data_IF_462613619384
#
_entry.id   IF_462613619384
#
_cell.length_a   1.000
_cell.length_b   1.000
_cell.length_c   1.000
_cell.angle_alpha   90.00
_cell.angle_beta   90.00
_cell.angle_gamma   90.00
#
_symmetry.space_group_name_H-M   'P 1'
#
loop_
_entity.id
_entity.type
_entity.pdbx_description
1 polymer ?
#
# COMPACT_ATOMS: atom_id res chain seq x y z
N UNK A 1 15.23 -12.96 -30.37
CA UNK A 1 13.25 -12.24 -30.32
C UNK A 1 12.66 -13.75 -29.64
N UNK A 2 12.14 -13.56 -28.59
CA UNK A 2 10.99 -14.37 -28.42
C UNK A 2 9.37 -14.50 -29.05
N UNK A 3 9.37 -15.69 -29.35
CA UNK A 3 8.05 -15.73 -29.60
C UNK A 3 6.75 -15.61 -28.79
N UNK A 4 5.52 -15.62 -29.24
CA UNK A 4 4.17 -15.09 -28.17
C UNK A 4 3.96 -16.29 -27.65
N UNK A 5 4.43 -18.02 -28.33
CA UNK A 5 4.44 -18.67 -28.21
C UNK A 5 5.36 -19.00 -27.02
N UNK A 6 6.77 -18.63 -26.68
CA UNK A 6 7.69 -18.66 -25.66
C UNK A 6 6.82 -17.73 -24.46
N UNK A 7 6.24 -16.59 -24.59
CA UNK A 7 5.32 -15.50 -23.70
C UNK A 7 4.02 -16.50 -23.23
N UNK A 8 3.56 -16.89 -23.63
CA UNK A 8 2.40 -18.12 -23.47
C UNK A 8 2.90 -18.53 -22.44
N UNK A 9 4.03 -19.87 -22.45
CA UNK A 9 4.68 -20.84 -22.00
C UNK A 9 5.23 -20.35 -20.71
N UNK A 10 5.61 -18.93 -20.63
CA UNK A 10 5.86 -18.22 -19.20
C UNK A 10 4.89 -17.71 -18.68
N UNK A 11 3.50 -17.53 -18.82
CA UNK A 11 2.34 -17.33 -18.35
C UNK A 11 1.70 -18.66 -17.39
N UNK A 12 1.96 -19.27 -18.32
CA UNK A 12 1.72 -20.88 -17.84
C UNK A 12 2.27 -21.89 -16.88
N UNK A 13 3.64 -21.27 -16.77
CA UNK A 13 4.22 -22.20 -15.77
C UNK A 13 4.49 -21.21 -14.29
N UNK A 14 3.84 -20.04 -14.25
CA UNK A 14 3.59 -19.27 -13.19
C UNK A 14 2.13 -19.17 -12.57
N UNK A 15 1.40 -19.97 -13.35
CA UNK A 15 -0.24 -20.22 -12.89
C UNK A 15 -0.20 -22.09 -12.34
N UNK A 16 0.80 -22.88 -12.80
CA UNK A 16 0.23 -24.06 -12.58
C UNK A 16 1.22 -24.44 -11.04
N UNK A 17 2.20 -23.90 -10.33
CA UNK A 17 2.52 -24.03 -9.09
C UNK A 17 1.93 -23.38 -8.09
N UNK A 18 0.97 -22.25 -8.26
CA UNK A 18 0.89 -21.31 -6.88
C UNK A 18 1.91 -20.61 -6.48
N UNK A 19 2.86 -20.36 -7.46
CA UNK A 19 3.55 -19.13 -6.73
C UNK A 19 3.52 -17.77 -7.69
N UNK A 20 2.98 -16.95 -6.86
CA UNK A 20 3.06 -15.43 -6.65
C UNK A 20 4.26 -15.16 -7.28
N UNK A 21 4.69 -14.55 -8.52
CA UNK A 21 5.14 -13.63 -9.21
C UNK A 21 6.10 -12.82 -8.66
N UNK A 22 6.89 -13.64 -7.29
CA UNK A 22 8.53 -12.81 -6.86
C UNK A 22 9.61 -13.12 -7.87
N UNK A 23 9.57 -11.70 -8.38
CA UNK A 23 10.86 -11.80 -8.62
C UNK A 23 11.80 -12.39 -8.24
N UNK A 24 13.05 -12.90 -8.57
CA UNK A 24 14.42 -12.96 -7.71
C UNK A 24 15.03 -12.43 -6.97
N UNK A 25 14.38 -11.86 -5.57
CA UNK A 25 15.22 -11.51 -4.57
C UNK A 25 16.07 -12.35 -4.02
N UNK A 26 17.25 -11.88 -3.29
CA UNK A 26 18.80 -12.07 -3.85
C UNK A 26 18.57 -13.47 -2.10
N UNK A 27 18.43 -14.75 -2.40
CA UNK A 27 18.55 -15.82 -1.54
C UNK A 27 19.99 -16.70 -2.39
N UNK A 28 20.69 -15.86 -2.66
CA UNK A 28 22.08 -16.24 -2.59
C UNK A 28 22.92 -16.42 -1.95
N UNK A 29 22.70 -15.87 -0.76
CA UNK A 29 23.84 -16.06 0.56
C UNK A 29 23.62 -16.71 1.26
N UNK A 30 22.16 -17.48 1.89
CA UNK A 30 21.82 -18.43 2.62
C UNK A 30 22.35 -19.83 2.40
N UNK A 31 22.19 -20.17 0.96
CA UNK A 31 22.71 -21.38 0.26
C UNK A 31 23.59 -22.28 0.89
N UNK A 32 24.93 -21.52 1.26
CA UNK A 32 25.83 -22.48 1.99
C UNK A 32 25.89 -23.33 2.76
N UNK A 33 24.67 -22.74 3.86
CA UNK A 33 25.30 -23.11 5.14
C UNK A 33 23.72 -24.49 5.81
N UNK A 34 23.03 -24.61 4.81
CA UNK A 34 21.52 -25.66 5.55
C UNK A 34 21.07 -26.62 4.55
N UNK A 35 22.16 -27.97 4.70
CA UNK A 35 21.43 -29.06 4.99
C UNK A 35 20.14 -29.75 4.93
N UNK A 36 19.20 -29.53 4.23
CA UNK A 36 18.23 -29.95 4.79
C UNK A 36 16.72 -29.70 4.16
N UNK A 37 16.31 -30.31 3.54
CA UNK A 37 15.35 -30.08 2.04
C UNK A 37 14.02 -30.35 2.64
N UNK A 38 13.52 -28.88 3.41
CA UNK A 38 12.05 -28.83 3.30
C UNK A 38 11.95 -27.40 3.66
N UNK A 39 11.32 -26.03 2.40
CA UNK A 39 10.65 -24.98 2.13
C UNK A 39 11.42 -24.27 3.71
N UNK A 40 12.71 -23.77 2.99
CA UNK A 40 13.05 -22.27 3.87
C UNK A 40 12.40 -21.44 3.22
N UNK A 41 12.23 -21.34 2.23
CA UNK A 41 11.57 -19.92 2.00
C UNK A 41 10.14 -19.64 3.05
N UNK A 42 9.31 -20.84 2.94
CA UNK A 42 8.12 -20.88 3.37
C UNK A 42 8.63 -20.26 5.61
N UNK A 43 9.28 -20.54 5.79
CA UNK A 43 10.33 -20.69 7.31
C UNK A 43 10.53 -19.31 7.57
N UNK A 44 10.82 -18.46 6.79
CA UNK A 44 11.48 -16.95 6.60
C UNK A 44 9.98 -15.60 6.86
N UNK A 45 9.05 -16.35 5.81
CA UNK A 45 7.90 -15.47 5.76
C UNK A 45 7.03 -15.53 7.38
N UNK A 46 6.67 -16.80 7.91
CA UNK A 46 6.24 -17.03 8.89
C UNK A 46 6.95 -16.55 9.84
N UNK A 47 8.24 -16.30 9.92
CA UNK A 47 9.14 -16.08 10.99
C UNK A 47 9.39 -14.48 11.14
N UNK A 48 9.52 -13.90 10.09
CA UNK A 48 8.97 -12.43 9.82
C UNK A 48 7.97 -11.87 10.80
N UNK A 49 6.23 -12.65 9.94
CA UNK A 49 5.49 -12.20 10.46
C UNK A 49 5.30 -12.24 12.34
N UNK A 50 5.82 -13.46 12.68
CA UNK A 50 6.13 -13.46 14.00
C UNK A 50 6.82 -12.61 14.47
N UNK A 51 8.30 -12.25 14.06
CA UNK A 51 9.30 -11.28 14.31
C UNK A 51 8.75 -9.69 14.77
N UNK A 52 7.50 -9.35 13.61
CA UNK A 52 6.67 -8.19 13.10
C UNK A 52 6.04 -7.96 14.43
N UNK A 53 5.15 -8.99 14.80
CA UNK A 53 4.39 -9.10 15.70
C UNK A 53 4.69 -9.63 17.34
N UNK A 54 5.65 -9.94 17.35
CA UNK A 54 5.87 -10.88 19.01
C UNK A 54 7.47 -11.17 19.30
N UNK A 55 8.05 -9.87 19.50
CA UNK A 55 9.21 -10.18 20.51
C UNK A 55 8.99 -9.28 21.38
N UNK A 56 9.26 -10.19 22.82
CA UNK A 56 9.51 -9.55 24.03
C UNK A 56 10.63 -8.41 24.25
N UNK A 57 10.41 -7.66 25.27
CA UNK A 57 11.10 -6.96 25.86
C UNK A 57 12.16 -5.61 24.66
N UNK A 58 11.18 -5.62 23.64
CA UNK A 58 11.30 -4.65 22.34
C UNK A 58 10.33 -3.09 22.98
N UNK A 59 11.17 -1.94 22.77
CA UNK A 59 11.26 -0.59 22.53
C UNK A 59 9.41 -0.85 21.41
N UNK A 60 8.81 -0.18 21.84
CA UNK A 60 7.50 -0.46 20.75
C UNK A 60 7.73 1.15 19.53
N UNK A 61 8.55 1.99 20.08
CA UNK A 61 9.18 2.62 19.26
C UNK A 61 10.02 2.73 18.65
N UNK A 62 10.58 1.34 18.29
CA UNK A 62 11.03 0.74 17.84
C UNK A 62 11.39 0.70 16.22
N UNK A 63 12.00 1.95 15.20
CA UNK A 63 11.92 1.65 13.60
C UNK A 63 12.51 0.50 13.54
N UNK A 64 11.52 0.17 12.42
CA UNK A 64 11.55 -1.27 11.86
C UNK A 64 11.22 -0.60 10.27
N UNK A 65 10.97 0.25 9.53
CA UNK A 65 10.88 0.83 8.37
C UNK A 65 10.97 2.37 8.14
N UNK A 66 12.33 2.17 7.68
CA UNK A 66 12.38 4.15 7.19
C UNK A 66 12.78 4.27 5.63
N UNK A 67 12.54 4.99 5.19
CA UNK A 67 13.09 5.48 3.94
C UNK A 67 14.16 6.54 3.59
N UNK A 68 15.09 6.83 2.83
CA UNK A 68 15.93 7.59 2.37
C UNK A 68 14.74 9.34 2.33
N UNK A 69 13.77 9.05 1.85
CA UNK A 69 12.76 10.31 1.53
C UNK A 69 11.30 10.52 3.01
N UNK A 70 11.82 9.84 4.03
CA UNK A 70 11.37 10.72 5.45
C UNK A 70 10.24 9.60 5.94
N UNK A 71 9.60 8.60 5.21
CA UNK A 71 8.90 7.85 5.70
C UNK A 71 9.75 6.75 6.88
N UNK A 72 8.71 6.64 8.09
CA UNK A 72 8.74 6.03 9.45
C UNK A 72 8.00 5.00 9.73
N UNK A 73 8.20 3.61 9.86
CA UNK A 73 7.19 3.26 10.91
C UNK A 73 7.70 2.40 12.01
N UNK A 74 7.32 2.37 13.03
CA UNK A 74 7.45 1.46 13.81
C UNK A 74 6.98 0.34 14.63
N UNK A 75 8.01 -0.07 15.88
CA UNK A 75 7.08 -1.65 15.79
C UNK A 75 5.47 -1.66 15.79
N UNK A 76 5.16 -0.81 16.99
CA UNK A 76 3.63 -0.95 17.10
C UNK A 76 2.98 -0.57 15.53
N UNK A 77 2.85 0.26 14.71
CA UNK A 77 2.56 0.15 13.35
C UNK A 77 2.64 -0.88 12.49
N UNK A 78 3.54 -1.88 12.74
CA UNK A 78 3.45 -3.45 12.53
C UNK A 78 2.85 -4.33 13.02
N UNK A 79 3.08 -4.35 14.15
CA UNK A 79 2.59 -5.37 15.59
C UNK A 79 0.97 -5.66 15.26
N UNK A 80 -0.09 -4.56 14.70
CA UNK A 80 -1.38 -4.49 14.43
C UNK A 80 -1.60 -3.54 13.43
N UNK A 81 -2.10 -4.02 12.44
CA UNK A 81 -2.68 -3.61 11.10
C UNK A 81 -3.81 -3.36 12.01
N UNK A 82 -3.89 -2.74 13.04
CA UNK A 82 -5.07 -2.03 13.59
C UNK A 82 -5.72 -0.63 12.55
N UNK A 83 -7.08 -0.81 12.88
CA UNK A 83 -7.12 0.49 12.35
C UNK A 83 -7.17 1.89 12.80
N UNK A 84 -6.74 2.06 13.90
CA UNK A 84 -6.04 3.24 14.39
C UNK A 84 -5.06 3.72 13.97
N UNK A 85 -4.21 3.34 13.26
CA UNK A 85 -2.87 3.39 13.11
C UNK A 85 -2.46 3.51 11.55
N UNK A 86 -3.63 2.83 10.69
CA UNK A 86 -2.82 2.39 9.41
C UNK A 86 -2.42 3.56 8.82
N UNK A 87 -2.35 4.41 8.57
CA UNK A 87 -1.88 6.01 8.11
C UNK A 87 -0.32 5.37 7.46
N UNK A 88 0.61 4.85 8.85
CA UNK A 88 2.14 4.84 9.09
C UNK A 88 1.70 3.61 8.04
N UNK A 89 1.22 2.53 7.63
CA UNK A 89 1.16 1.62 6.89
C UNK A 89 0.77 1.81 5.66
N UNK A 90 -0.01 2.48 5.15
CA UNK A 90 -0.65 2.78 4.03
C UNK A 90 0.54 4.01 3.11
N UNK A 91 1.30 4.84 4.18
CA UNK A 91 1.90 5.65 3.76
C UNK A 91 3.59 4.66 3.35
N UNK A 92 3.80 4.01 4.29
CA UNK A 92 4.82 3.39 4.09
C UNK A 92 5.04 2.17 2.78
N UNK A 93 3.37 1.47 2.48
CA UNK A 93 3.66 0.85 1.01
C UNK A 93 3.59 1.76 0.09
N UNK A 94 2.97 2.52 -0.26
CA UNK A 94 3.03 4.31 -0.93
C UNK A 94 4.58 4.27 -1.32
N UNK A 95 5.09 4.20 -0.13
CA UNK A 95 6.99 4.59 -1.03
C UNK A 95 7.07 3.19 -1.35
N UNK A 96 6.56 2.06 -0.87
CA UNK A 96 7.89 0.57 -1.25
C UNK A 96 6.72 0.63 -2.97
N UNK A 97 5.61 1.08 -3.46
CA UNK A 97 5.07 0.70 -4.42
C UNK A 97 5.94 1.60 -5.66
N UNK A 98 6.04 3.04 -5.27
CA UNK A 98 6.50 3.85 -5.98
C UNK A 98 8.07 3.39 -5.86
N UNK A 99 8.64 3.06 -5.20
CA UNK A 99 10.36 2.40 -5.25
C UNK A 99 10.45 1.41 -6.36
N UNK A 100 9.21 0.08 -6.28
CA UNK A 100 9.46 -0.69 -7.37
C UNK A 100 8.80 -0.14 -8.77
N UNK A 101 7.54 0.46 -9.03
CA UNK A 101 7.75 1.56 -10.17
C UNK A 101 8.78 2.24 -10.90
N UNK A 102 9.89 2.43 -10.11
CA UNK A 102 11.15 3.45 -10.17
C UNK A 102 12.02 2.37 -10.77
N UNK A 103 12.09 1.51 -10.40
CA UNK A 103 12.79 0.18 -10.26
C UNK A 103 12.58 -0.88 -11.80
N UNK A 104 11.43 -1.26 -12.49
CA UNK A 104 11.17 -2.14 -13.21
C UNK A 104 10.92 -1.38 -14.12
N UNK A 105 10.71 -0.33 -14.16
CA UNK A 105 10.63 0.90 -15.21
C UNK A 105 9.19 0.03 -16.23
N UNK A 106 8.34 -0.93 -14.80
CA UNK A 106 6.77 -0.79 -15.12
C UNK A 106 6.01 -0.55 -15.79
N UNK A 107 5.12 -0.60 -17.20
CA UNK A 107 4.00 -0.10 -17.79
C UNK A 107 2.81 -0.97 -17.54
N UNK A 108 1.79 0.09 -16.45
CA UNK A 108 2.00 1.36 -16.79
C UNK A 108 2.61 2.13 -15.51
N UNK A 109 3.24 2.83 -15.80
CA UNK A 109 4.08 4.26 -14.31
C UNK A 109 2.99 4.75 -13.73
N UNK A 110 3.20 4.35 -12.31
CA UNK A 110 2.03 4.81 -11.22
C UNK A 110 2.82 5.59 -10.48
N UNK A 111 1.75 6.91 -9.64
CA UNK A 111 2.87 7.21 -8.21
C UNK A 111 1.59 7.36 -7.37
N UNK A 112 1.98 6.68 -6.48
CA UNK A 112 1.30 6.85 -5.45
C UNK A 112 1.45 8.45 -4.38
N UNK A 113 0.69 8.50 -3.88
CA UNK A 113 0.81 9.08 -3.19
C UNK A 113 0.86 8.96 -1.84
N UNK A 114 1.09 9.62 -0.38
CA UNK A 114 0.52 9.75 0.83
C UNK A 114 -0.35 9.97 1.04
N UNK A 115 -1.21 9.88 2.53
CA UNK A 115 -2.48 10.10 3.21
C UNK A 115 -1.97 11.50 3.31
N UNK A 116 -0.99 12.02 4.05
CA UNK A 116 -0.99 13.11 4.27
C UNK A 116 -0.82 14.28 3.57
N UNK A 117 -0.99 14.05 1.98
CA UNK A 117 -1.17 15.38 1.10
C UNK A 117 -2.81 15.64 1.15
N UNK A 118 -4.14 14.79 1.30
CA UNK A 118 -5.35 15.10 1.64
C UNK A 118 -5.93 15.15 3.07
N UNK A 119 -5.92 16.03 4.05
CA UNK A 119 -6.47 16.06 5.33
C UNK A 119 -7.58 16.57 5.84
N UNK A 120 -8.31 16.48 6.89
CA UNK A 120 -9.55 17.78 6.79
C UNK A 120 -9.56 19.00 7.03
N UNK A 121 -8.12 19.84 7.12
CA UNK A 121 -8.12 21.05 6.77
C UNK A 121 -8.18 21.49 5.08
N UNK A 122 -7.72 20.54 4.12
CA UNK A 122 -8.44 20.79 2.92
C UNK A 122 -9.34 20.45 2.35
N UNK A 123 -10.39 20.37 3.41
CA UNK A 123 -11.70 20.28 3.27
C UNK A 123 -12.43 21.45 4.38
N UNK A 124 -11.86 22.50 4.78
CA UNK A 124 -12.37 23.54 5.52
C UNK A 124 -12.94 24.96 4.81
N UNK A 125 -14.72 24.50 4.93
CA UNK A 125 -15.48 24.92 3.94
C UNK A 125 -15.47 27.24 4.33
N UNK A 126 -14.59 27.45 5.80
CA UNK A 126 -14.23 28.75 6.10
C UNK A 126 -13.27 29.42 5.18
N UNK A 127 -11.88 28.75 4.41
CA UNK A 127 -11.02 28.84 4.05
C UNK A 127 -11.32 28.87 2.46
N UNK A 128 -10.59 29.98 1.50
CA UNK A 128 -11.23 29.95 0.31
C UNK A 128 -10.46 28.95 -0.82
N UNK A 129 -10.76 28.66 -1.87
CA UNK A 129 -10.36 27.36 -2.67
C UNK A 129 -8.58 28.15 -2.76
N UNK A 130 -8.67 29.33 -2.97
CA UNK A 130 -6.95 29.39 -3.60
C UNK A 130 -6.39 29.26 -1.96
N UNK A 131 -6.70 29.97 -0.89
CA UNK A 131 -6.09 29.15 0.25
C UNK A 131 -5.35 27.53 0.68
N UNK A 132 -6.58 26.53 0.50
CA UNK A 132 -6.83 25.71 0.23
C UNK A 132 -5.81 24.74 -0.76
N UNK A 133 -5.86 25.19 -1.95
CA UNK A 133 -5.06 24.71 -3.00
C UNK A 133 -3.91 25.06 -2.78
N UNK A 134 -3.21 26.40 -2.13
CA UNK A 134 -1.88 26.70 -1.65
C UNK A 134 -1.43 25.61 -0.92
N UNK A 135 -2.25 25.00 0.37
CA UNK A 135 -1.60 24.32 0.93
C UNK A 135 -1.85 22.49 0.68
N UNK A 136 -2.65 22.63 -0.41
CA UNK A 136 -2.51 21.31 -1.19
C UNK A 136 -1.24 21.60 -2.01
N UNK A 137 -1.23 22.60 -2.66
CA UNK A 137 0.32 22.51 -3.68
C UNK A 137 1.76 22.43 -3.01
N UNK A 138 1.70 23.27 -1.64
CA UNK A 138 2.78 22.62 -0.86
C UNK A 138 3.03 21.57 -0.10
N UNK A 139 2.40 20.96 -0.16
CA UNK A 139 2.38 19.09 0.52
C UNK A 139 2.55 18.48 -0.87
N UNK A 140 2.15 18.62 -2.16
CA UNK A 140 2.44 17.91 -3.14
C UNK A 140 4.14 18.68 -3.34
N UNK A 141 4.51 19.76 -3.42
CA UNK A 141 6.05 20.31 -4.54
C UNK A 141 6.83 19.31 -2.54
N UNK A 142 6.52 19.39 -1.76
CA UNK A 142 7.43 18.95 -0.56
C UNK A 142 7.48 17.60 -0.72
N UNK A 143 6.10 16.56 -1.10
CA UNK A 143 6.35 14.60 -1.45
C UNK A 143 7.32 14.66 -2.54
N UNK A 144 7.16 15.52 -3.90
CA UNK A 144 7.51 15.38 -5.06
C UNK A 144 9.18 15.82 -4.80
N UNK A 145 9.55 17.11 -3.56
CA UNK A 145 11.01 17.20 -3.71
C UNK A 145 12.00 16.11 -2.72
N UNK A 146 11.11 15.31 -1.91
CA UNK A 146 11.41 14.48 -0.83
C UNK A 146 11.58 12.69 -1.66
N UNK A 147 10.48 13.18 -2.85
CA UNK A 147 11.04 11.87 -4.19
C UNK A 147 12.04 12.16 -4.93
N UNK A 148 13.16 11.40 -4.69
CA UNK A 148 14.34 11.85 -5.30
C UNK A 148 14.61 11.33 -6.81
N UNK A 149 13.27 11.32 -7.44
CA UNK A 149 13.42 11.19 -8.75
C UNK A 149 12.81 11.98 -9.61
N UNK A 150 12.96 12.91 -10.43
CA UNK A 150 12.15 13.68 -11.27
C UNK A 150 10.56 13.17 -11.94
N UNK A 151 9.55 13.58 -11.01
CA UNK A 151 8.49 12.67 -11.71
C UNK A 151 7.68 13.50 -13.12
N UNK A 152 8.05 13.24 -13.97
CA UNK A 152 7.31 13.26 -14.98
C UNK A 152 5.56 12.94 -15.50
N UNK A 153 4.76 13.85 -15.49
CA UNK A 153 3.59 13.34 -15.50
C UNK A 153 2.73 13.33 -16.64
N UNK A 154 3.95 13.37 -17.97
CA UNK A 154 3.95 12.73 -18.90
C UNK A 154 3.70 11.37 -19.34
N UNK A 155 4.68 10.79 -18.22
CA UNK A 155 5.07 9.36 -18.50
C UNK A 155 4.26 8.45 -17.65
N UNK A 156 3.21 9.04 -16.81
CA UNK A 156 2.29 8.41 -15.55
C UNK A 156 1.28 8.46 -16.74
N UNK A 157 0.56 6.79 -15.76
CA UNK A 157 -0.32 6.33 -16.63
C UNK A 157 -1.56 6.60 -15.33
N UNK A 158 -1.43 6.50 -13.96
CA UNK A 158 -2.10 6.62 -13.10
C UNK A 158 -1.52 7.38 -11.96
N UNK A 159 -2.40 7.95 -11.35
CA UNK A 159 -1.90 9.03 -10.20
C UNK A 159 -2.73 8.38 -9.13
N UNK A 160 -2.29 8.07 -8.14
CA UNK A 160 -3.16 7.40 -7.02
C UNK A 160 -3.35 7.82 -5.48
N UNK A 161 -3.90 8.58 -5.07
CA UNK A 161 -3.93 9.11 -3.79
C UNK A 161 -5.01 8.15 -2.69
N UNK A 162 -4.53 7.78 -1.71
CA UNK A 162 -4.74 6.75 -0.80
C UNK A 162 -5.40 8.13 0.20
N UNK A 163 -6.43 7.86 0.31
CA UNK A 163 -7.47 8.61 0.91
C UNK A 163 -7.89 8.29 2.93
N UNK A 164 -7.26 8.54 4.26
CA UNK A 164 -7.44 8.01 5.05
C UNK A 164 -8.37 9.35 6.68
N UNK A 165 -9.31 9.27 6.33
CA UNK A 165 -10.20 11.03 6.58
C UNK A 165 -11.21 10.05 7.84
N UNK A 166 -10.71 10.25 9.31
CA UNK A 166 -11.63 9.40 10.22
C UNK A 166 -11.39 8.13 10.32
N UNK A 167 -12.44 7.17 9.71
CA UNK A 167 -12.70 5.64 9.46
C UNK A 167 -12.88 5.17 8.06
N UNK A 168 -12.85 6.51 7.00
CA UNK A 168 -13.03 6.23 5.62
C UNK A 168 -11.49 5.90 5.06
N UNK A 169 -11.17 4.85 4.16
CA UNK A 169 -10.26 4.05 4.13
C UNK A 169 -10.62 3.61 2.24
N UNK A 170 -9.76 4.44 1.37
CA UNK A 170 -10.17 4.30 0.17
C UNK A 170 -9.22 4.35 -1.05
N UNK A 171 -9.33 4.63 -2.01
CA UNK A 171 -8.17 5.35 -3.40
C UNK A 171 -9.34 6.00 -4.54
N UNK A 172 -8.36 7.29 -4.24
CA UNK A 172 -9.00 7.91 -5.53
C UNK A 172 -7.67 7.92 -6.53
N UNK A 173 -8.06 7.45 -8.02
CA UNK A 173 -7.07 7.19 -9.02
C UNK A 173 -7.56 8.60 -10.34
N UNK A 174 -6.54 8.89 -9.97
CA UNK A 174 -6.35 9.83 -11.98
C UNK A 174 -5.87 9.10 -12.89
N UNK A 175 -6.87 8.35 -14.01
CA UNK A 175 -5.67 8.01 -15.62
C UNK A 175 -5.80 8.89 -15.74
N UNK A 176 -4.12 9.19 -16.53
CA UNK A 176 -3.53 10.04 -17.38
C UNK A 176 -3.80 9.42 -18.64
N UNK A 177 -3.71 8.46 -18.63
CA UNK A 177 -3.77 7.41 -20.13
C UNK A 177 -5.07 7.82 -20.64
N UNK A 178 -6.36 7.70 -20.14
CA UNK A 178 -7.75 7.65 -20.42
C UNK A 178 -8.77 8.56 -19.33
N UNK A 179 -8.49 10.09 -19.42
CA UNK A 179 -8.70 11.19 -18.53
C UNK A 179 -10.15 10.59 -18.06
N UNK A 180 -9.81 10.05 -16.84
CA UNK A 180 -10.96 9.73 -15.53
C UNK A 180 -10.40 9.81 -14.34
N UNK A 181 -11.38 10.06 -13.21
CA UNK A 181 -11.16 10.08 -12.10
C UNK A 181 -12.08 9.10 -11.15
N UNK A 182 -11.48 7.84 -10.33
CA UNK A 182 -12.16 7.13 -9.95
C UNK A 182 -12.31 6.92 -8.76
N UNK A 183 -12.93 6.80 -7.94
CA UNK A 183 -13.16 6.14 -6.28
C UNK A 183 -12.56 4.41 -6.05
N UNK A 184 -11.99 3.85 -5.87
CA UNK A 184 -11.85 2.41 -5.25
C UNK A 184 -12.05 2.21 -3.83
N UNK A 185 -13.32 1.79 -3.95
CA UNK A 185 -13.37 1.36 -2.43
C UNK A 185 -14.44 -0.42 -2.68
N UNK A 186 -14.53 -0.60 -1.18
CA UNK A 186 -15.31 -2.13 -1.28
C UNK A 186 -16.52 -1.51 -0.73
N UNK A 187 -16.83 -0.70 0.38
CA UNK A 187 -17.81 -0.15 0.41
C UNK A 187 -19.45 -0.10 -0.56
N UNK A 188 -20.49 -0.58 -0.28
CA UNK A 188 -21.69 -0.19 -0.94
C UNK A 188 -22.03 1.16 -0.88
N UNK A 189 -22.02 2.38 -1.73
CA UNK A 189 -22.69 3.48 -1.59
C UNK A 189 -23.99 3.25 -2.27
N UNK A 190 -24.75 4.40 -2.06
CA UNK A 190 -26.06 4.61 -2.96
C UNK A 190 -25.87 5.94 -3.32
N UNK A 191 -25.05 7.30 -2.70
CA UNK A 191 -24.71 8.34 -2.97
C UNK A 191 -23.28 8.61 -2.97
N UNK A 192 -22.30 9.02 -3.72
CA UNK A 192 -21.24 9.58 -3.73
C UNK A 192 -20.92 10.44 -2.51
N UNK A 193 -21.93 11.74 -2.69
CA UNK A 193 -21.86 12.53 -2.06
C UNK A 193 -22.04 12.47 -0.41
N UNK A 194 -23.21 11.60 -0.24
CA UNK A 194 -23.18 10.98 1.43
C UNK A 194 -22.41 10.28 1.82
N UNK A 195 -21.49 9.33 1.00
CA UNK A 195 -20.37 8.57 1.32
C UNK A 195 -19.15 8.90 1.64
N UNK A 196 -18.18 9.69 0.60
CA UNK A 196 -17.48 10.61 0.69
C UNK A 196 -17.06 12.37 1.02
N UNK A 197 -18.34 12.79 0.85
CA UNK A 197 -18.34 14.29 1.13
C UNK A 197 -17.76 15.14 -0.56
N UNK A 198 -17.31 15.58 0.23
CA UNK A 198 -16.61 17.07 -1.29
C UNK A 198 -15.14 16.12 -1.02
N UNK A 199 -15.12 15.41 -0.62
CA UNK A 199 -13.17 14.78 -0.74
C UNK A 199 -12.89 14.46 -1.63
N UNK A 200 -13.76 13.63 -2.80
CA UNK A 200 -13.35 13.28 -3.69
C UNK A 200 -13.28 14.60 -5.07
N UNK A 201 -14.05 15.46 -4.96
CA UNK A 201 -14.41 16.47 -5.93
C UNK A 201 -13.32 17.29 -5.32
N UNK A 202 -13.22 17.85 -4.26
CA UNK A 202 -11.84 18.84 -4.22
C UNK A 202 -10.56 18.13 -4.53
N UNK A 203 -10.44 17.11 -4.05
CA UNK A 203 -9.30 16.83 -4.44
C UNK A 203 -8.76 16.52 -6.06
N UNK A 204 -9.96 16.35 -6.87
CA UNK A 204 -9.88 16.20 -8.54
C UNK A 204 -9.77 17.92 -8.63
N UNK A 205 -10.39 19.45 -8.11
CA UNK A 205 -10.26 20.17 -8.19
C UNK A 205 -9.20 21.08 -7.77
N UNK A 206 -8.35 20.36 -6.88
CA UNK A 206 -6.54 20.49 -6.40
C UNK A 206 -5.50 19.76 -7.19
N UNK A 207 -6.08 19.09 -7.55
CA UNK A 207 -4.61 17.97 -8.44
C UNK A 207 -4.80 18.69 -10.11
N UNK A 208 -5.84 19.03 -10.65
CA UNK A 208 -6.25 19.43 -11.94
C UNK A 208 -5.51 21.38 -11.56
N UNK A 209 -5.48 22.02 -10.96
CA UNK A 209 -5.03 23.15 -10.94
C UNK A 209 -3.33 23.02 -10.72
N UNK A 210 -3.18 21.93 -10.25
CA UNK A 210 -1.94 21.02 -9.70
C UNK A 210 -1.13 21.43 -10.82
N UNK A 211 -1.53 20.41 -11.90
CA UNK A 211 -1.21 19.87 -12.98
C UNK A 211 -0.93 20.83 -14.11
N UNK A 212 -2.21 22.18 -13.83
CA UNK A 212 -2.23 23.24 -15.08
C UNK A 212 -0.97 24.42 -14.96
N UNK A 213 -0.43 24.09 -13.73
CA UNK A 213 0.56 25.15 -13.28
C UNK A 213 2.10 24.29 -13.21
N UNK A 214 2.32 23.16 -13.35
CA UNK A 214 3.66 22.11 -13.11
C UNK A 214 3.71 21.27 -14.49
N UNK A 215 2.93 21.45 -15.46
CA UNK A 215 3.36 20.72 -16.84
C UNK A 215 2.71 20.99 -18.01
N UNK A 216 2.71 20.15 -19.23
CA UNK A 216 2.55 20.65 -20.38
C UNK A 216 0.76 19.44 -21.08
N UNK A 217 0.72 18.45 -20.16
CA UNK A 217 -0.27 18.12 -20.29
C UNK A 217 -1.86 18.47 -20.81
N UNK A 218 -1.53 19.11 -21.58
CA UNK A 218 -3.49 19.92 -21.82
C UNK A 218 -4.54 19.24 -22.13
N UNK A 219 -4.18 18.30 -22.90
CA UNK A 219 -5.77 17.12 -23.47
C UNK A 219 -5.64 16.31 -22.36
N UNK A 220 -4.62 15.84 -21.38
CA UNK A 220 -5.11 14.99 -20.68
C UNK A 220 -5.73 16.35 -19.36
N UNK A 221 -5.59 17.07 -18.90
CA UNK A 221 -5.93 17.86 -18.01
C UNK A 221 -7.19 18.60 -18.63
N UNK A 222 -7.70 18.88 -19.55
CA UNK A 222 -8.94 18.86 -20.14
C UNK A 222 -10.02 17.64 -20.17
N UNK A 223 -9.35 16.77 -20.61
CA UNK A 223 -10.19 15.53 -20.48
C UNK A 223 -10.60 15.65 -18.76
N UNK A 224 -9.75 15.14 -17.95
CA UNK A 224 -10.16 14.96 -16.25
C UNK A 224 -11.03 16.22 -15.82
N UNK A 225 -10.72 17.14 -16.91
CA UNK A 225 -11.39 18.29 -16.34
C UNK A 225 -13.25 18.10 -16.64
N UNK A 226 -13.26 17.88 -17.79
CA UNK A 226 -14.45 16.79 -18.17
C UNK A 226 -15.57 16.06 -17.69
N UNK A 227 -14.70 15.26 -17.16
CA UNK A 227 -14.92 14.06 -16.42
C UNK A 227 -15.86 14.27 -14.78
N UNK A 228 -16.89 13.34 -14.66
CA UNK A 228 -16.77 13.55 -13.14
C UNK A 228 -16.91 12.21 -12.26
N UNK A 229 -16.17 12.27 -11.13
CA UNK A 229 -15.76 11.42 -10.54
C UNK A 229 -16.88 10.25 -10.09
N UNK A 230 -15.74 8.97 -10.32
CA UNK A 230 -16.96 7.50 -10.22
C UNK A 230 -16.38 6.71 -9.73
N UNK A 231 -17.19 5.77 -8.83
CA UNK A 231 -16.94 4.58 -7.93
C UNK A 231 -16.72 3.36 -9.46
N UNK A 232 -15.92 2.87 -8.77
CA UNK A 232 -15.55 1.16 -10.10
C UNK A 232 -16.34 0.41 -9.45
N UNK A 233 -16.91 -0.43 -10.45
CA UNK A 233 -17.55 -1.76 -9.65
C UNK A 233 -17.17 -2.32 -9.71
N UNK A 234 -16.66 -2.54 -8.24
CA UNK A 234 -16.54 -4.25 -8.01
C UNK A 234 -17.15 -5.45 -7.21
N UNK A 235 -17.21 -6.83 -7.68
CA UNK A 235 -18.20 -7.56 -7.35
C UNK A 235 -17.89 -8.18 -5.69
N UNK A 236 -17.29 -7.82 -4.78
CA UNK A 236 -17.30 -7.55 -3.27
C UNK A 236 -17.44 -6.76 -2.60
N UNK A 237 -18.54 -5.82 -2.92
CA UNK A 237 -19.07 -4.86 -1.91
C UNK A 237 -19.32 -5.20 -0.54
N UNK A 238 -19.07 -4.69 0.62
CA UNK A 238 -19.66 -4.78 1.44
C UNK A 238 -20.33 -3.61 2.36
N UNK A 239 -21.49 -3.98 2.98
CA UNK A 239 -22.32 -2.96 3.51
C UNK A 239 -21.79 -1.78 4.89
N UNK A 240 -20.65 -2.57 5.27
CA UNK A 240 -20.40 -1.79 6.64
C UNK A 240 -18.67 -1.29 6.51
N UNK A 241 -17.88 -0.32 6.98
CA UNK A 241 -16.38 0.17 6.97
C UNK A 241 -16.33 -1.17 8.06
N UNK A 242 -14.85 -1.71 7.73
CA UNK A 242 -14.18 -3.04 8.74
C UNK A 242 -13.14 -2.79 9.27
N UNK A 243 -12.79 -3.35 9.32
CA UNK A 243 -11.10 -3.50 10.47
C UNK A 243 -10.25 -3.91 9.01
N UNK A 244 -10.71 -4.73 8.01
CA UNK A 244 -10.41 -5.08 6.65
C UNK A 244 -10.11 -4.03 5.71
N UNK A 245 -10.39 -2.67 5.75
CA UNK A 245 -10.34 -1.52 4.56
C UNK A 245 -9.06 -0.77 4.52
N UNK A 246 -7.92 -0.90 5.40
CA UNK A 246 -6.84 -0.85 5.30
C UNK A 246 -6.36 -1.91 4.12
N UNK A 247 -6.27 -3.03 4.45
CA UNK A 247 -5.49 -4.20 3.73
C UNK A 247 -6.30 -4.16 2.40
N UNK A 248 -7.34 -4.12 1.88
CA UNK A 248 -7.53 -4.11 0.77
C UNK A 248 -7.48 -2.39 -0.33
N UNK A 249 -7.23 -1.53 0.64
CA UNK A 249 -6.95 -0.38 0.11
C UNK A 249 -5.41 -0.61 -0.73
N UNK A 250 -4.79 -0.57 0.15
CA UNK A 250 -3.31 -1.43 -0.21
C UNK A 250 -2.93 -2.77 -1.11
N UNK A 251 -4.25 -3.68 -1.31
CA UNK A 251 -4.55 -4.74 -2.23
C UNK A 251 -4.78 -3.49 -3.74
N UNK A 252 -5.63 -2.77 -3.72
CA UNK A 252 -5.69 -2.09 -5.03
C UNK A 252 -4.94 -1.33 -5.05
N UNK A 253 -4.06 -0.41 -4.64
CA UNK A 253 -2.93 0.27 -4.64
C UNK A 253 -1.72 -0.80 -5.42
N UNK A 254 -1.59 -2.09 -5.19
CA UNK A 254 -0.72 -2.94 -5.27
C UNK A 254 -1.20 -3.01 -6.82
N UNK A 255 -2.52 -4.33 -7.17
CA UNK A 255 -3.05 -4.85 -8.36
C UNK A 255 -3.46 -3.65 -9.73
N UNK A 256 -4.46 -2.28 -9.03
CA UNK A 256 -4.98 -1.94 -9.55
C UNK A 256 -4.19 -0.81 -11.02
N UNK A 257 -4.27 -1.61 -12.13
CA UNK A 257 -3.42 -1.22 -13.52
C UNK A 257 -4.20 -0.27 -14.54
N UNK A 258 -5.48 0.34 -14.31
CA UNK A 258 -6.30 0.96 -14.77
C UNK A 258 -7.51 0.15 -15.87
N UNK A 259 -7.93 -0.63 -15.29
CA UNK A 259 -8.94 -1.65 -15.58
C UNK A 259 -10.21 -1.00 -16.02
N UNK A 260 -10.77 -1.18 -17.02
CA UNK A 260 -11.86 -1.16 -17.59
C UNK A 260 -13.07 -0.57 -16.28
N UNK A 261 -14.22 -0.13 -16.21
CA UNK A 261 -15.33 -0.21 -15.16
C UNK A 261 -15.82 -1.87 -14.98
N UNK A 262 -15.95 -2.45 -14.62
CA UNK A 262 -16.58 -3.55 -14.35
C UNK A 262 -15.74 -4.82 -14.48
N UNK A 263 -14.48 -4.60 -14.88
CA UNK A 263 -13.51 -5.70 -15.02
C UNK A 263 -12.28 -5.67 -13.89
N UNK A 264 -12.55 -4.32 -13.11
CA UNK A 264 -11.51 -4.87 -12.15
C UNK A 264 -12.31 -6.01 -10.86
N UNK A 265 -11.06 -6.96 -10.84
CA UNK A 265 -11.31 -8.49 -9.47
C UNK A 265 -10.15 -7.72 -8.73
N UNK A 266 -10.32 -7.47 -7.37
CA UNK A 266 -9.24 -6.95 -6.27
C UNK A 266 -8.39 -8.40 -6.23
N UNK A 267 -8.04 -9.78 -6.76
CA UNK A 267 -7.62 -10.72 -6.85
C UNK A 267 -7.11 -11.46 -5.16
N UNK A 268 -8.83 -11.72 -4.70
CA UNK A 268 -8.95 -12.05 -3.37
C UNK A 268 -9.34 -13.87 -3.70
N UNK A 269 -8.30 -14.52 -2.59
CA UNK A 269 -8.36 -15.70 -2.51
C UNK A 269 -10.07 -15.99 -2.02
N UNK A 270 -10.21 -16.79 -2.17
CA UNK A 270 -11.78 -17.59 -1.39
C UNK A 270 -11.65 -17.64 0.15
N UNK A 271 -11.50 -17.13 1.01
CA UNK A 271 -11.50 -17.48 2.37
C UNK A 271 -12.08 -16.86 3.78
N UNK A 272 -12.73 -15.91 3.54
CA UNK A 272 -13.74 -15.02 4.54
C UNK A 272 -12.08 -14.19 5.46
N UNK A 273 -12.64 -14.64 6.70
CA UNK A 273 -11.69 -13.56 7.64
C UNK A 273 -9.89 -13.98 7.51
N UNK A 274 -9.64 -15.02 7.26
CA UNK A 274 -8.28 -15.61 6.95
C UNK A 274 -7.42 -15.05 5.89
N UNK A 275 -8.44 -14.84 5.03
CA UNK A 275 -7.74 -13.91 3.69
C UNK A 275 -6.88 -12.65 4.23
N UNK A 276 -7.64 -12.19 4.83
CA UNK A 276 -7.07 -10.45 5.31
C UNK A 276 -5.87 -10.90 6.41
N UNK A 277 -5.94 -11.79 7.19
CA UNK A 277 -4.79 -12.19 7.80
C UNK A 277 -3.54 -12.13 6.78
N UNK A 278 -3.79 -12.82 6.23
CA UNK A 278 -2.35 -13.36 5.54
C UNK A 278 -2.20 -11.99 4.55
N UNK A 279 -3.53 -11.57 4.11
CA UNK A 279 -2.66 -10.25 3.10
C UNK A 279 -1.77 -8.99 4.19
N UNK A 280 -2.62 -9.03 5.57
CA UNK A 280 -1.79 -8.33 6.44
C UNK A 280 -0.44 -8.39 6.29
N UNK A 281 -0.16 -10.17 7.12
CA UNK A 281 1.32 -10.55 7.10
C UNK A 281 2.20 -10.37 5.95
N UNK A 282 1.33 -10.28 4.56
CA UNK A 282 1.65 -10.34 3.05
C UNK A 282 2.55 -8.96 3.00
N UNK A 283 2.13 -7.58 3.80
CA UNK A 283 2.16 -6.38 3.57
C UNK A 283 3.20 -6.05 4.21
N UNK A 284 2.92 -6.14 5.61
CA UNK A 284 4.23 -6.12 6.61
C UNK A 284 5.72 -6.56 6.38
N UNK A 285 5.61 -8.19 5.46
CA UNK A 285 6.48 -8.61 5.44
C UNK A 285 7.36 -7.70 4.08
N UNK A 286 6.86 -7.29 3.05
CA UNK A 286 7.29 -6.61 2.05
C UNK A 286 7.98 -5.55 2.30
N UNK A 287 7.03 -5.00 3.05
CA UNK A 287 7.14 -3.21 3.53
C UNK A 287 8.67 -3.85 4.34
N UNK A 288 8.88 -4.92 5.26
CA UNK A 288 10.47 -4.53 5.88
C UNK A 288 11.57 -5.16 5.27
N UNK A 289 11.17 -5.84 4.44
CA UNK A 289 12.24 -6.42 3.89
C UNK A 289 12.24 -5.82 2.57
N UNK A 290 11.69 -4.73 1.83
CA UNK A 290 11.80 -4.05 0.55
C UNK A 290 12.95 -3.50 0.73
N UNK A 291 13.82 -3.37 -0.57
CA UNK A 291 15.22 -2.47 -0.68
C UNK A 291 15.04 -0.99 -0.30
N UNK A 292 13.83 -0.44 0.09
CA UNK A 292 13.92 0.76 0.24
C UNK A 292 13.83 1.23 1.72
N UNK A 293 14.07 -0.10 2.72
CA UNK A 293 14.03 0.04 3.94
C UNK A 293 15.57 0.42 4.53
N UNK A 294 15.88 1.39 5.11
CA UNK A 294 17.40 1.78 5.39
C UNK A 294 17.20 0.74 6.95
N UNK A 295 16.30 -0.19 7.42
CA UNK A 295 16.91 -1.29 8.30
C UNK A 295 16.43 -2.68 7.94
N UNK A 296 16.22 -3.10 6.48
CA UNK A 296 16.28 -4.14 6.03
C UNK A 296 17.25 -5.01 6.61
N UNK A 297 18.39 -5.18 6.39
CA UNK A 297 19.55 -6.06 6.75
C UNK A 297 19.33 -6.20 8.25
N UNK A 298 19.28 -5.41 8.88
CA UNK A 298 18.66 -5.41 10.61
C UNK A 298 17.40 -6.38 10.98
N UNK A 299 16.62 -6.38 10.35
CA UNK A 299 14.89 -6.98 10.52
C UNK A 299 15.19 -8.69 9.88
N UNK A 300 15.74 -8.51 8.85
CA UNK A 300 16.17 -9.81 8.33
C UNK A 300 16.89 -10.98 9.13
N UNK A 301 17.84 -10.04 9.82
CA UNK A 301 18.65 -10.69 11.10
C UNK A 301 17.96 -10.95 12.24
N UNK A 302 17.35 -10.39 12.08
CA UNK A 302 16.49 -10.37 14.03
C UNK A 302 15.73 -11.68 13.38
N UNK A 303 15.01 -11.51 12.20
CA UNK A 303 14.07 -12.53 11.85
C UNK A 303 14.74 -14.16 11.31
N UNK A 304 15.72 -14.21 11.32
CA UNK A 304 16.97 -15.71 11.18
C UNK A 304 17.19 -16.25 12.42
N UNK A 305 17.45 -14.90 13.39
CA UNK A 305 17.34 -15.50 14.52
C UNK A 305 16.35 -15.97 15.34
N UNK A 306 15.36 -15.44 14.93
CA UNK A 306 14.00 -16.00 15.86
C UNK A 306 13.63 -17.24 14.86
N UNK A 307 13.89 -17.39 13.68
CA UNK A 307 13.40 -18.71 13.31
C UNK A 307 13.99 -19.90 13.96
N UNK A 308 15.28 -19.76 14.29
CA UNK A 308 16.55 -20.76 15.26
C UNK A 308 15.23 -21.41 16.45
N UNK A 309 14.58 -20.63 17.08
CA UNK A 309 13.79 -21.55 18.14
C UNK A 309 12.97 -22.03 17.41
N UNK A 310 12.64 -23.58 18.09
CA UNK A 310 12.03 -24.42 18.20
C UNK A 310 10.15 -23.76 17.96
N UNK A 311 9.53 -24.93 17.04
CA UNK A 311 8.06 -24.14 17.33
C UNK A 311 7.42 -23.74 18.37
N UNK A 312 7.29 -24.72 19.38
CA UNK A 312 6.83 -24.80 20.64
C UNK A 312 6.87 -23.43 21.74
N UNK A 313 8.55 -23.11 21.41
CA UNK A 313 9.19 -21.69 21.79
C UNK A 313 8.42 -20.56 20.69
N UNK A 314 8.39 -20.83 19.94
CA UNK A 314 8.01 -19.52 19.08
C UNK A 314 6.46 -19.50 19.52
N UNK A 315 5.87 -20.83 19.34
CA UNK A 315 3.72 -20.21 19.75
C UNK A 315 4.40 -19.65 20.62
N UNK A 316 4.60 -20.08 21.88
CA UNK A 316 4.61 -19.74 23.30
C UNK A 316 4.83 -17.35 23.06
N UNK A 317 6.25 -17.62 22.70
CA UNK A 317 6.77 -15.87 22.28
C UNK A 317 5.58 -14.94 21.59
N UNK A 318 4.72 -15.96 20.70
CA UNK A 318 3.72 -15.30 19.87
C UNK A 318 2.37 -15.01 20.98
N UNK A 319 1.76 -16.10 21.68
CA UNK A 319 0.71 -16.34 22.45
C UNK A 319 0.90 -15.03 23.72
N UNK A 320 2.20 -14.86 24.18
CA UNK A 320 2.41 -13.75 25.01
C UNK A 320 2.74 -12.39 25.06
N UNK A 321 3.13 -11.92 23.40
CA UNK A 321 2.96 -11.22 22.32
C UNK A 321 1.56 -10.71 22.45
N UNK A 322 0.36 -11.82 21.71
CA UNK A 322 -0.98 -10.98 21.85
C UNK A 322 -1.44 -10.59 23.18
N UNK A 323 -1.29 -11.48 24.37
CA UNK A 323 -2.12 -10.93 25.34
C UNK A 323 -1.15 -9.70 26.03
N UNK A 324 -0.12 -9.34 25.58
CA UNK A 324 0.56 -7.97 26.13
C UNK A 324 -0.21 -6.81 25.42
N UNK A 325 -0.40 -7.01 23.96
CA UNK A 325 -0.93 -5.98 23.12
C UNK A 325 -2.55 -5.71 23.88
N UNK A 326 -3.07 -7.25 23.95
CA UNK A 326 -5.19 -6.85 24.74
C UNK A 326 -4.67 -6.22 25.61
N UNK A 327 -4.15 -6.66 26.49
CA UNK A 327 -3.96 -5.47 28.05
C UNK A 327 -3.35 -4.16 27.54
N UNK A 328 -2.52 -3.61 27.05
CA UNK A 328 -2.45 -2.29 26.79
C UNK A 328 -3.59 -1.33 25.96
N UNK A 329 -4.58 -2.61 25.38
CA UNK A 329 -5.52 -1.70 24.85
C UNK A 329 -6.47 -1.50 25.87
N UNK A 330 -7.00 -2.23 26.53
CA UNK A 330 -7.64 -2.23 27.83
C UNK A 330 -7.15 -1.33 28.76
N UNK A 331 -5.83 -1.00 28.85
CA UNK A 331 -5.48 0.19 29.65
C UNK A 331 -5.71 1.62 29.20
N UNK A 332 -5.88 1.80 27.79
CA UNK A 332 -6.12 2.96 26.99
C UNK A 332 -7.60 3.15 26.87
N UNK A 333 -8.69 2.17 27.03
CA UNK A 333 -10.17 2.98 27.84
C UNK A 333 -10.33 3.64 28.72
#
# INVERSE_FOLDING_TARGET
MWSIEDLNNRQSFEIEDGGFGCGKVVITQMTRDSEGSSNVKDNLYDTLEVLIKCTQDKNIMEVLFETNTGEVMHRQDFESMWPEHVHSVIDSWAAVLNYEEQKSKSKPYRLFFNTKIMSFELLDETKSFDELFLTFETRVDKFLSNFKADVDFNDLKLVVFPIHNGDQMYDVVFNLTYPQVHIIDNIKTKSLEETYGMTPTSLKLYFIRYLEKTTFIVNKIKGLRSTTVKMIKIDRNTKKLTTENGALLMRHMEKYCGEKQGKWNVEMEKGGDVQFIKLRALYSVKIATNEINNHKERVIKEAIKFGKFDHANRRKMLEEGINRMDELEMGNK
#
